data_IF_019702775597
#
_entry.id   IF_019702775597
#
_cell.length_a   1.000
_cell.length_b   1.000
_cell.length_c   1.000
_cell.angle_alpha   90.00
_cell.angle_beta   90.00
_cell.angle_gamma   90.00
#
_symmetry.space_group_name_H-M   'P 1'
#
loop_
_entity.id
_entity.type
_entity.pdbx_description
1 polymer ?
#
# COMPACT_ATOMS: atom_id res chain seq x y z
N UNK A 1 -10.30 7.88 -7.57
CA UNK A 1 -9.24 8.91 -7.39
C UNK A 1 -7.73 7.86 -8.16
N UNK A 2 -7.40 8.79 -8.94
CA UNK A 2 -6.31 7.65 -9.51
C UNK A 2 -4.53 8.54 -9.64
N UNK A 3 -3.57 8.11 -9.81
CA UNK A 3 -2.05 8.41 -9.97
C UNK A 3 -1.60 7.62 -10.78
N UNK A 4 -0.92 8.62 -11.82
CA UNK A 4 -0.26 7.51 -12.81
C UNK A 4 1.00 8.27 -13.06
N UNK A 5 1.83 7.64 -13.34
CA UNK A 5 3.68 7.99 -13.79
C UNK A 5 3.72 7.40 -14.82
N UNK A 6 5.13 7.38 -15.39
CA UNK A 6 5.53 6.64 -16.40
C UNK A 6 5.27 5.33 -16.39
N UNK A 7 5.69 4.48 -15.51
CA UNK A 7 5.72 3.62 -15.39
C UNK A 7 4.66 2.46 -14.10
N UNK A 8 4.13 3.39 -13.75
CA UNK A 8 3.14 3.16 -12.66
C UNK A 8 1.37 3.38 -12.29
N UNK A 9 0.57 3.03 -12.02
CA UNK A 9 0.04 3.45 -11.60
C UNK A 9 -0.82 2.95 -10.03
N UNK A 10 -0.99 3.89 -9.71
CA UNK A 10 -2.23 3.79 -8.19
C UNK A 10 -3.38 4.04 -7.80
N UNK A 11 -4.72 3.60 -8.11
CA UNK A 11 -5.45 4.01 -8.48
C UNK A 11 -6.69 3.18 -7.02
N UNK A 12 -7.88 4.44 -6.38
CA UNK A 12 -8.35 3.80 -5.44
C UNK A 12 -10.00 3.43 -6.16
N UNK A 13 -10.63 2.33 -5.76
CA UNK A 13 -12.01 1.55 -5.87
C UNK A 13 -12.52 1.59 -4.56
N UNK A 14 -13.42 2.88 -4.81
CA UNK A 14 -14.58 2.96 -3.32
C UNK A 14 -15.59 1.98 -3.25
N UNK A 15 -16.14 1.24 -4.25
CA UNK A 15 -16.96 0.16 -3.90
C UNK A 15 -16.14 -1.01 -3.39
N UNK A 16 -15.10 -1.35 -3.39
CA UNK A 16 -14.69 -2.16 -2.96
C UNK A 16 -13.47 -1.97 -1.51
N UNK A 17 -13.53 -0.75 -0.92
CA UNK A 17 -12.05 -0.31 -0.24
C UNK A 17 -10.84 -0.12 -0.68
N UNK A 18 -10.58 -0.88 -1.77
CA UNK A 18 -9.35 -0.97 -2.36
C UNK A 18 -8.39 0.02 -2.84
N UNK A 19 -7.14 0.03 -2.66
CA UNK A 19 -6.23 0.33 -3.30
C UNK A 19 -5.12 -0.41 -4.37
N UNK A 20 -5.15 0.02 -5.17
CA UNK A 20 -4.25 -1.14 -6.34
C UNK A 20 -3.16 -0.42 -6.57
N UNK A 21 -2.23 -1.03 -7.02
CA UNK A 21 -0.59 -0.62 -7.24
C UNK A 21 0.04 -1.30 -8.23
N UNK A 22 0.37 -0.49 -9.13
CA UNK A 22 0.26 -1.35 -11.00
C UNK A 22 2.11 -1.49 -11.57
N UNK A 23 2.76 -1.81 -11.73
CA UNK A 23 3.69 -1.79 -12.50
C UNK A 23 4.98 -1.10 -11.77
N UNK A 24 6.20 -0.13 -12.25
CA UNK A 24 7.35 0.02 -11.65
C UNK A 24 7.29 1.27 -10.89
N UNK A 25 7.31 1.54 -9.38
CA UNK A 25 7.08 2.57 -8.75
C UNK A 25 8.62 2.84 -8.32
N UNK A 26 9.25 3.44 -9.04
CA UNK A 26 10.69 3.89 -8.44
C UNK A 26 10.63 5.85 -8.34
N UNK A 27 10.12 6.18 -7.67
CA UNK A 27 10.32 7.77 -7.84
C UNK A 27 11.43 7.94 -6.56
N UNK A 28 11.97 9.01 -7.70
CA UNK A 28 13.51 9.63 -7.03
C UNK A 28 13.54 9.91 -5.86
N UNK A 29 12.80 10.90 -5.06
CA UNK A 29 12.39 11.70 -4.41
C UNK A 29 11.13 11.18 -2.89
N UNK A 30 11.36 10.82 -1.61
CA UNK A 30 10.00 10.69 -1.26
C UNK A 30 9.00 11.53 -1.11
N UNK A 31 9.35 13.03 -1.72
CA UNK A 31 8.39 14.27 -1.85
C UNK A 31 7.49 13.17 -3.16
N UNK A 32 8.33 12.26 -4.24
CA UNK A 32 7.07 12.01 -5.37
C UNK A 32 6.42 11.02 -4.76
N UNK A 33 6.06 10.58 -3.69
CA UNK A 33 5.32 9.50 -2.81
C UNK A 33 3.66 10.49 -2.19
N UNK A 34 4.65 11.90 -1.85
CA UNK A 34 2.90 12.07 -1.23
C UNK A 34 1.59 12.17 -1.51
N UNK A 35 1.48 12.14 -3.51
CA UNK A 35 0.32 11.74 -4.13
C UNK A 35 -0.29 10.19 -3.57
N UNK A 36 0.50 9.80 -3.30
CA UNK A 36 0.00 8.18 -2.71
C UNK A 36 -0.65 7.95 -1.18
N UNK A 37 0.32 8.92 -0.45
CA UNK A 37 0.56 8.92 0.72
C UNK A 37 -0.84 9.99 0.57
N UNK A 38 -0.89 11.15 0.39
CA UNK A 38 -2.71 11.63 0.46
C UNK A 38 -3.44 10.58 0.12
N UNK A 39 -3.67 10.21 -0.88
CA UNK A 39 -4.54 8.84 -1.33
C UNK A 39 -4.97 8.22 0.03
N UNK A 40 -3.42 7.55 0.22
CA UNK A 40 -3.96 6.25 1.38
C UNK A 40 -4.50 6.86 2.81
N UNK A 41 -4.10 8.36 3.18
CA UNK A 41 -5.12 9.03 3.69
C UNK A 41 -6.36 9.34 4.40
N UNK A 42 -7.02 10.22 2.65
CA UNK A 42 -8.09 9.92 2.44
C UNK A 42 -9.16 8.45 2.17
N UNK A 43 -8.52 7.85 2.25
CA UNK A 43 -9.29 6.40 2.36
C UNK A 43 -9.08 6.05 3.73
N UNK A 44 -8.20 6.45 4.61
CA UNK A 44 -8.52 6.04 6.28
C UNK A 44 -9.71 7.15 6.81
N UNK A 45 -9.78 8.17 6.17
CA UNK A 45 -10.75 8.94 6.78
C UNK A 45 -11.62 9.00 6.51
N UNK A 46 -12.43 8.17 5.96
CA UNK A 46 -13.78 7.17 5.43
C UNK A 46 -13.82 6.40 6.53
N UNK A 47 -13.09 5.95 7.52
CA UNK A 47 -13.25 5.10 8.77
C UNK A 47 -13.52 3.85 8.42
N UNK A 48 -13.07 3.24 7.10
CA UNK A 48 -13.62 1.79 6.94
C UNK A 48 -13.09 0.90 7.85
N UNK A 49 -14.06 -0.42 8.02
CA UNK A 49 -14.00 -1.55 8.76
C UNK A 49 -12.76 -2.20 8.12
N UNK A 50 -12.51 -2.38 6.86
CA UNK A 50 -11.52 -3.17 5.75
C UNK A 50 -11.00 -2.27 4.97
N UNK A 51 -9.72 -2.33 5.00
CA UNK A 51 -8.93 -1.40 3.77
C UNK A 51 -8.29 -2.50 3.31
N UNK A 52 -7.70 -2.76 1.67
CA UNK A 52 -7.17 -2.91 1.33
C UNK A 52 -6.17 -2.94 0.16
N UNK A 53 -4.56 -3.06 0.37
CA UNK A 53 -4.07 -2.81 -0.80
C UNK A 53 -3.52 -3.59 -2.01
N UNK A 54 -3.77 -3.57 -3.01
CA UNK A 54 -3.31 -4.77 -3.81
C UNK A 54 -2.05 -4.47 -4.54
N UNK A 55 -1.15 -5.00 -4.22
CA UNK A 55 0.11 -5.26 -4.49
C UNK A 55 0.31 -6.18 -6.03
N UNK A 56 0.00 -6.87 -6.25
CA UNK A 56 -0.32 -8.41 -6.69
C UNK A 56 1.04 -7.89 -8.22
N UNK A 57 0.10 -6.32 -8.74
CA UNK A 57 0.53 -5.79 -10.27
C UNK A 57 1.89 -5.41 -10.22
N UNK A 58 2.03 -4.57 -9.41
CA UNK A 58 3.36 -3.87 -8.65
C UNK A 58 4.90 -4.59 -8.54
N UNK A 59 5.18 -4.97 -10.31
CA UNK A 59 6.62 -5.41 -9.96
C UNK A 59 7.85 -5.03 -9.06
N UNK A 60 7.40 -4.09 -8.94
CA UNK A 60 9.13 -3.18 -8.10
C UNK A 60 8.48 -1.86 -7.45
N UNK A 61 9.24 -1.96 -6.30
CA UNK A 61 9.37 -0.90 -5.76
C UNK A 61 10.64 -0.45 -5.06
N UNK A 62 10.76 1.02 -5.01
CA UNK A 62 12.48 1.26 -4.59
C UNK A 62 11.86 1.36 -2.99
N UNK A 63 13.25 1.81 -2.21
CA UNK A 63 13.55 1.44 -0.56
C UNK A 63 12.66 2.88 -0.05
N UNK A 64 12.57 4.12 -0.62
CA UNK A 64 11.80 5.03 -0.68
C UNK A 64 9.92 4.96 -0.43
N UNK A 65 9.41 4.15 -1.27
CA UNK A 65 8.34 3.77 -1.52
C UNK A 65 7.98 2.57 -0.57
N UNK A 66 9.11 1.33 0.04
CA UNK A 66 8.90 0.63 1.29
C UNK A 66 8.90 1.80 2.41
N UNK A 67 9.41 2.80 2.66
CA UNK A 67 9.03 3.36 3.95
C UNK A 67 8.15 3.88 4.18
N UNK A 68 7.32 4.83 3.07
CA UNK A 68 6.31 5.04 2.71
C UNK A 68 4.93 3.74 3.42
N UNK A 69 5.46 2.95 2.97
CA UNK A 69 4.38 2.13 3.88
C UNK A 69 4.52 1.49 4.75
N UNK A 70 5.72 1.34 5.40
CA UNK A 70 5.90 1.19 6.81
C UNK A 70 5.57 2.54 7.44
N UNK A 71 4.99 4.11 7.06
CA UNK A 71 4.24 5.09 8.00
C UNK A 71 3.12 4.84 7.45
N UNK A 72 2.69 4.35 6.42
CA UNK A 72 1.51 3.94 6.42
C UNK A 72 0.39 3.04 7.21
N UNK A 73 1.33 1.87 7.14
CA UNK A 73 0.57 0.72 8.55
C UNK A 73 0.80 1.17 9.91
N UNK A 74 1.95 2.32 9.79
CA UNK A 74 1.85 2.10 11.70
C UNK A 74 0.53 3.60 12.06
N UNK A 75 0.23 4.46 10.67
CA UNK A 75 -1.20 5.30 10.74
C UNK A 75 -2.16 4.85 10.63
N UNK A 76 -2.27 3.68 10.00
CA UNK A 76 -3.09 2.94 10.02
C UNK A 76 -3.63 2.26 11.06
N UNK A 77 -2.42 1.51 12.04
CA UNK A 77 -2.30 0.63 13.13
C UNK A 77 -3.64 2.34 14.64
N UNK A 78 -3.20 2.86 14.42
CA UNK A 78 -4.31 4.54 15.20
C UNK A 78 -5.54 4.21 14.84
N UNK A 79 -6.06 3.93 13.53
CA UNK A 79 -7.74 3.64 13.13
C UNK A 79 -8.18 2.44 13.82
N UNK A 80 -8.76 2.86 15.43
CA UNK A 80 -8.84 1.59 15.68
C UNK A 80 -10.18 0.47 15.11
N UNK A 81 -9.56 -0.79 15.04
CA UNK A 81 -10.67 -1.59 14.48
C UNK A 81 -10.63 -1.98 12.87
N UNK A 82 -9.67 -1.28 12.33
CA UNK A 82 -9.47 -1.17 11.20
C UNK A 82 -8.49 -2.80 10.65
N UNK A 83 -9.41 -3.51 9.58
CA UNK A 83 -8.86 -4.72 9.15
C UNK A 83 -7.88 -4.03 8.06
N UNK A 84 -6.81 -4.07 8.04
CA UNK A 84 -5.14 -3.77 6.74
C UNK A 84 -5.45 -4.93 6.04
N UNK A 85 -5.77 -5.27 4.91
CA UNK A 85 -5.30 -6.37 4.24
C UNK A 85 -4.37 -6.21 3.52
N UNK A 86 -3.31 -6.91 2.80
CA UNK A 86 -2.36 -6.78 1.32
C UNK A 86 -2.10 -7.90 0.81
N UNK A 87 -2.85 -7.56 -0.84
CA UNK A 87 -2.66 -8.67 -1.16
C UNK A 87 -1.36 -8.33 -2.02
N UNK A 88 -0.51 -9.75 -1.96
CA UNK A 88 0.71 -9.82 -2.81
C UNK A 88 1.17 -11.18 -3.31
N UNK A 89 2.22 -11.44 -3.96
CA UNK A 89 2.64 -12.29 -5.07
C UNK A 89 3.86 -12.69 -4.47
N UNK A 90 3.65 -14.11 -4.11
CA UNK A 90 5.07 -14.80 -3.86
C UNK A 90 5.86 -14.63 -4.72
N UNK A 91 5.31 -14.94 -6.15
CA UNK A 91 6.83 -14.64 -7.30
C UNK A 91 7.32 -13.57 -7.79
N UNK A 92 6.78 -12.20 -6.98
CA UNK A 92 7.60 -10.62 -6.80
C UNK A 92 8.33 -11.07 -5.79
N UNK A 93 9.78 -11.17 -5.80
CA UNK A 93 10.59 -11.08 -4.64
C UNK A 93 10.72 -10.31 -3.55
N UNK A 94 10.59 -8.93 -3.88
CA UNK A 94 10.41 -8.10 -2.52
C UNK A 94 9.39 -7.89 -2.18
N UNK A 95 7.72 -8.54 -3.10
CA UNK A 95 6.91 -8.36 -2.36
C UNK A 95 6.86 -9.48 -0.80
N UNK A 96 7.59 -10.51 -1.30
CA UNK A 96 7.67 -11.75 -0.16
C UNK A 96 9.07 -11.49 1.08
N UNK A 97 9.86 -10.45 0.42
CA UNK A 97 10.61 -10.09 1.82
C UNK A 97 10.14 -8.88 2.21
N UNK A 98 9.87 -7.88 1.62
CA UNK A 98 9.58 -6.67 2.44
C UNK A 98 7.96 -6.58 2.86
N UNK A 99 7.07 -6.78 1.70
CA UNK A 99 5.77 -7.28 2.91
C UNK A 99 5.14 -7.34 4.01
N UNK A 100 5.45 -8.42 4.23
CA UNK A 100 5.78 -9.20 5.99
C UNK A 100 6.38 -8.17 6.77
N UNK A 101 7.36 -7.35 6.51
CA UNK A 101 7.68 -6.51 7.85
C UNK A 101 6.73 -5.09 8.17
N UNK A 102 5.84 -4.88 7.33
CA UNK A 102 4.58 -4.10 8.05
C UNK A 102 3.81 -4.69 9.02
N UNK A 103 3.90 -6.26 9.36
CA UNK A 103 3.21 -6.49 11.09
C UNK A 103 4.21 -5.91 11.71
N UNK A 104 5.41 -5.53 11.81
CA UNK A 104 6.23 -5.16 12.80
C UNK A 104 6.07 -3.37 13.01
N UNK A 105 4.98 -3.11 12.19
CA UNK A 105 4.47 -1.64 11.70
C UNK A 105 3.32 -1.40 12.79
N UNK A 106 2.49 -2.74 12.16
CA UNK A 106 1.48 -2.73 12.47
C UNK A 106 0.44 -3.93 12.53
N UNK A 107 0.52 -4.78 13.91
CA UNK A 107 0.55 -6.22 14.29
C UNK A 107 -1.05 -6.82 13.45
N UNK A 108 -1.96 -6.00 12.84
CA UNK A 108 -2.94 -6.61 12.41
C UNK A 108 -3.35 -6.07 11.04
N UNK A 109 -1.98 -6.40 10.27
CA UNK A 109 -1.92 -6.10 8.93
C UNK A 109 -2.30 -8.40 8.37
N UNK A 110 -3.23 -8.01 7.80
CA UNK A 110 -3.29 -9.50 6.98
C UNK A 110 -2.68 -9.76 5.52
N UNK A 111 -2.12 -10.71 5.29
CA UNK A 111 -1.56 -10.64 4.24
C UNK A 111 -2.03 -11.70 3.41
N UNK A 112 -2.49 -11.84 2.19
CA UNK A 112 -3.25 -12.78 1.18
C UNK A 112 -1.74 -12.34 0.00
N UNK A 113 -1.94 -14.30 -0.45
CA UNK A 113 -0.87 -14.09 -1.43
C UNK A 113 -1.82 -15.15 -2.53
N UNK A 114 -0.85 -14.66 -3.65
CA UNK A 114 -1.80 -15.40 -5.16
C UNK A 114 -0.62 -16.67 -4.85
#
# INVERSE_FOLDING_TARGET
>A
MEIKGPNYRVWYDPANIVVSFEGILQVGGPEEYQPIAELLSKVLETNPLCFTLDMRALTMLNASGINELYKFAIAARTHGGLRLVVRASKSIAWQAEALPNLKKFNPNVEMTYD
#
